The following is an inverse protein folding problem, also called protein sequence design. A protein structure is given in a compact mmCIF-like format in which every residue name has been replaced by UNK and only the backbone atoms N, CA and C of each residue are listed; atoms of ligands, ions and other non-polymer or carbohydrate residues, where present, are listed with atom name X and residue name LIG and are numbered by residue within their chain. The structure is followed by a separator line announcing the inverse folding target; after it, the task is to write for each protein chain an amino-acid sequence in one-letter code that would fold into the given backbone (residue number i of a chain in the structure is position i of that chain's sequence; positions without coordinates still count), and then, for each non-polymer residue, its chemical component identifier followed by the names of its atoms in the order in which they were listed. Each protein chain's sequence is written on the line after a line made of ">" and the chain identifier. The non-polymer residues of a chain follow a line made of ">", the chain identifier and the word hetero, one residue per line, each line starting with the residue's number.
data_IF_413030445127
#
_entry.id   IF_413030445127
#
_cell.length_a   1.000
_cell.length_b   1.000
_cell.length_c   1.000
_cell.angle_alpha   90.00
_cell.angle_beta   90.00
_cell.angle_gamma   90.00
#
_symmetry.space_group_name_H-M   'P 1'
#
loop_
_entity.id
_entity.type
_entity.pdbx_description
1 polymer ?
#
# COMPACT_ATOMS: atom_id res chain seq x y z
N UNK A 1 -3.02 -6.42 -5.41
CA UNK A 1 -2.25 -5.54 -4.37
C UNK A 1 -3.28 -4.41 -4.27
N UNK A 2 -3.38 -3.69 -3.13
CA UNK A 2 -4.08 -1.50 -2.89
C UNK A 2 -3.01 -1.02 -3.03
N UNK A 3 -2.60 -0.10 -3.93
CA UNK A 3 -1.63 1.25 -3.72
C UNK A 3 -2.30 2.34 -3.81
N UNK A 4 -1.75 2.75 -2.45
CA UNK A 4 -2.61 4.53 -2.45
C UNK A 4 -1.86 5.69 -2.23
N UNK A 5 -1.81 6.20 -2.81
CA UNK A 5 -0.99 8.00 -2.78
C UNK A 5 -2.03 8.85 -2.31
N UNK A 6 -2.06 9.05 -0.84
CA UNK A 6 -3.11 9.38 -0.39
C UNK A 6 -3.28 11.28 0.05
N UNK A 7 -2.20 11.58 -0.50
CA UNK A 7 -2.27 13.37 -0.97
C UNK A 7 -2.46 13.93 -1.91
N UNK A 8 -2.66 12.81 -2.94
CA UNK A 8 -2.96 13.33 -4.30
C UNK A 8 -4.32 12.74 -4.44
N UNK A 9 -4.96 12.17 -3.71
CA UNK A 9 -6.26 11.01 -3.63
C UNK A 9 -5.87 9.77 -5.27
N UNK A 10 -5.08 9.07 -5.13
CA UNK A 10 -4.45 8.22 -5.94
C UNK A 10 -4.85 6.52 -5.73
N UNK A 11 -5.23 5.86 -6.33
CA UNK A 11 -4.87 4.50 -6.09
C UNK A 11 -5.09 3.60 -6.90
N UNK A 12 -4.66 2.81 -7.41
CA UNK A 12 -4.32 1.34 -7.77
C UNK A 12 -4.87 -0.04 -7.32
N UNK A 13 -5.40 -1.03 -7.79
CA UNK A 13 -5.54 -2.14 -7.36
C UNK A 13 -5.10 -3.22 -8.19
N UNK A 14 -4.27 -4.15 -8.25
CA UNK A 14 -3.83 -5.27 -8.91
C UNK A 14 -4.81 -6.28 -8.28
N UNK A 15 -4.95 -7.58 -9.37
CA UNK A 15 -6.11 -8.57 -8.99
C UNK A 15 -4.83 -9.40 -8.99
N UNK A 16 -4.30 -10.26 -8.59
CA UNK A 16 -3.14 -11.30 -8.91
C UNK A 16 -4.47 -12.54 -8.19
N UNK A 17 -3.59 -13.80 -8.60
CA UNK A 17 -4.41 -15.18 -8.25
C UNK A 17 -3.31 -15.94 -6.92
N UNK A 18 -2.47 -15.03 -6.50
CA UNK A 18 -1.77 -15.75 -5.29
C UNK A 18 -1.48 -14.57 -4.51
N UNK A 19 -1.09 -14.62 -2.99
CA UNK A 19 -0.74 -13.64 -2.55
C UNK A 19 0.43 -13.95 -1.85
N UNK A 20 1.49 -13.75 -2.82
CA UNK A 20 3.20 -14.16 -2.64
C UNK A 20 4.44 -13.03 -2.49
N UNK A 21 5.70 -13.86 -2.09
CA UNK A 21 6.28 -12.45 -2.01
C UNK A 21 6.80 -11.86 -3.69
N UNK A 22 6.77 -13.00 -4.56
CA UNK A 22 7.02 -12.29 -6.20
C UNK A 22 5.84 -11.24 -6.42
N UNK A 23 4.65 -11.88 -6.43
CA UNK A 23 3.50 -10.35 -6.73
C UNK A 23 4.01 -8.92 -5.97
N UNK A 24 4.08 -9.34 -4.34
CA UNK A 24 4.60 -8.53 -3.77
C UNK A 24 5.44 -7.30 -4.41
N UNK A 25 6.40 -8.21 -4.68
CA UNK A 25 7.37 -7.59 -5.20
C UNK A 25 7.21 -7.26 -6.66
N UNK A 26 6.74 -7.75 -7.86
CA UNK A 26 5.64 -6.66 -8.81
C UNK A 26 5.55 -5.94 -8.63
N UNK A 27 4.70 -5.77 -7.42
CA UNK A 27 3.95 -4.37 -7.13
C UNK A 27 4.73 -3.51 -6.95
N UNK A 28 6.16 -3.61 -6.01
CA UNK A 28 6.59 -2.81 -5.38
C UNK A 28 7.75 -2.26 -7.02
N UNK A 29 7.84 -2.61 -7.49
CA UNK A 29 8.68 -2.86 -9.79
C UNK A 29 6.90 -1.22 -9.87
N UNK A 30 6.11 -2.06 -10.27
CA UNK A 30 4.94 -1.32 -10.53
C UNK A 30 4.76 0.34 -9.82
N UNK A 31 4.93 -0.18 -8.43
CA UNK A 31 5.47 1.58 -8.03
C UNK A 31 6.30 2.44 -8.72
N UNK A 32 7.61 2.10 -8.46
CA UNK A 32 8.78 2.70 -8.98
C UNK A 32 8.18 2.88 -10.67
N UNK A 33 7.78 2.13 -10.99
CA UNK A 33 7.92 2.53 -12.23
C UNK A 33 6.64 4.03 -12.61
N UNK A 34 5.65 3.91 -11.74
CA UNK A 34 4.75 5.26 -11.42
C UNK A 34 5.72 6.70 -11.17
N UNK A 35 6.35 6.36 -10.79
CA UNK A 35 7.01 7.84 -10.32
C UNK A 35 8.92 7.83 -10.55
N UNK A 36 8.95 7.39 -12.15
CA UNK A 36 10.35 7.32 -12.77
C UNK A 36 11.26 8.66 -11.79
N UNK A 37 10.96 9.56 -11.31
CA UNK A 37 11.19 11.23 -11.43
C UNK A 37 11.99 10.80 -9.88
N UNK A 38 11.35 9.91 -8.93
CA UNK A 38 11.62 10.06 -7.63
C UNK A 38 12.10 9.66 -7.20
N UNK A 39 13.60 10.04 -6.86
CA UNK A 39 14.72 9.87 -5.78
C UNK A 39 14.23 8.67 -4.97
N UNK A 40 13.41 8.93 -3.75
CA UNK A 40 12.85 8.34 -3.34
C UNK A 40 11.33 8.12 -3.25
N UNK A 41 10.83 6.79 -2.50
CA UNK A 41 9.27 6.60 -2.51
C UNK A 41 9.02 5.75 -1.38
N UNK A 42 8.59 6.35 -0.30
CA UNK A 42 8.18 5.98 1.02
C UNK A 42 6.96 4.92 1.02
N UNK A 43 6.98 4.07 0.80
CA UNK A 43 6.16 2.94 1.06
C UNK A 43 5.55 1.97 2.42
N UNK A 44 4.25 2.62 2.93
CA UNK A 44 3.86 2.23 4.50
C UNK A 44 3.47 1.15 4.30
N UNK A 45 3.66 0.33 4.94
CA UNK A 45 3.28 -1.40 4.83
C UNK A 45 2.63 -2.01 6.29
N UNK A 46 1.83 -3.02 6.95
CA UNK A 46 1.45 -3.75 7.56
C UNK A 46 3.35 -4.37 7.57
N UNK A 47 3.24 -5.74 8.69
CA UNK A 47 4.40 -6.06 9.37
C UNK A 47 4.57 -7.63 8.72
N UNK A 48 3.21 -7.66 7.10
CA UNK A 48 3.41 -9.51 6.51
C UNK A 48 4.77 -9.97 6.32
N UNK A 49 5.08 -11.26 6.55
CA UNK A 49 6.53 -11.81 6.25
C UNK A 49 7.24 -12.00 4.75
N UNK A 50 6.12 -11.19 3.74
CA UNK A 50 6.16 -10.96 2.74
C UNK A 50 6.46 -9.34 2.49
N UNK A 51 6.65 -8.99 2.85
CA UNK A 51 6.99 -7.58 2.98
C UNK A 51 8.15 -7.02 3.11
N UNK A 52 9.49 -7.31 2.50
CA UNK A 52 11.10 -7.17 2.86
C UNK A 52 11.38 -7.28 1.41
N UNK A 53 12.13 -6.36 1.77
CA UNK A 53 13.51 -5.76 0.41
C UNK A 53 13.84 -7.56 -0.11
N UNK A 54 13.92 -8.37 0.67
CA UNK A 54 14.66 -9.59 -0.05
C UNK A 54 13.91 -10.52 -1.33
N UNK A 55 12.13 -9.91 -0.68
CA UNK A 55 11.53 -10.24 -2.22
C UNK A 55 11.71 -9.76 -3.16
N UNK A 56 12.07 -8.58 -3.20
CA UNK A 56 13.10 -7.85 -4.70
C UNK A 56 13.37 -8.58 -5.53
N UNK A 57 14.76 -9.44 -4.61
CA UNK A 57 15.86 -10.36 -5.02
C UNK A 57 15.45 -11.77 -4.92
N UNK A 58 14.62 -12.06 -4.71
CA UNK A 58 13.88 -13.48 -5.13
C UNK A 58 12.77 -13.76 -6.06
N UNK A 59 12.49 -12.04 -6.38
CA UNK A 59 11.71 -11.87 -7.98
C UNK A 59 12.22 -11.36 -9.05
N UNK A 60 13.73 -11.12 -9.08
CA UNK A 60 14.16 -9.99 -10.05
C UNK A 60 15.21 -10.30 -10.28
N UNK A 61 16.24 -10.14 -11.15
CA UNK A 61 17.72 -10.40 -11.39
C UNK A 61 18.30 -9.41 -10.43
N UNK A 62 19.71 -9.61 -9.81
CA UNK A 62 20.42 -8.78 -8.46
C UNK A 62 20.45 -7.14 -8.79
N UNK A 63 20.31 -7.19 -9.81
CA UNK A 63 21.16 -5.60 -10.55
C UNK A 63 19.44 -4.85 -10.24
N UNK A 64 18.69 -5.59 -11.07
CA UNK A 64 17.44 -5.13 -11.40
C UNK A 64 16.66 -4.68 -9.85
N UNK A 65 16.79 -5.76 -9.32
CA UNK A 65 16.31 -5.91 -7.73
C UNK A 65 16.97 -4.44 -6.41
N UNK A 66 18.29 -5.05 -7.34
CA UNK A 66 19.05 -3.20 -6.01
C UNK A 66 18.38 -1.92 -6.54
N UNK A 67 18.55 -1.86 -8.02
CA UNK A 67 17.85 -0.81 -8.39
C UNK A 67 16.10 -0.34 -8.40
N UNK A 68 15.39 -0.80 -7.68
CA UNK A 68 13.79 -1.15 -6.78
C UNK A 68 14.23 -0.55 -5.66
N UNK A 69 15.30 -1.51 -4.83
CA UNK A 69 15.53 -1.56 -3.57
C UNK A 69 16.33 -0.20 -3.28
N UNK A 70 16.97 0.90 -3.83
CA UNK A 70 17.23 1.65 -3.75
C UNK A 70 16.23 3.02 -3.64
N UNK A 71 15.20 2.72 -4.85
CA UNK A 71 14.49 3.91 -4.40
C UNK A 71 13.02 3.54 -3.38
N UNK A 72 13.47 2.50 -2.81
CA UNK A 72 11.93 1.96 -1.80
C UNK A 72 12.66 2.42 -0.46
N UNK A 73 12.07 3.09 0.55
CA UNK A 73 11.56 3.36 1.97
C UNK A 73 10.27 2.57 2.56
N UNK A 74 11.13 1.51 2.56
CA UNK A 74 9.62 0.49 3.38
C UNK A 74 9.54 1.56 5.53
N UNK A 75 8.31 1.61 5.46
CA UNK A 75 7.94 1.94 6.98
C UNK A 75 6.85 1.18 6.96
N UNK A 76 6.96 0.21 8.22
CA UNK A 76 5.95 -0.68 8.85
C UNK A 76 4.92 -0.25 10.11
N UNK A 77 3.79 -0.29 9.90
CA UNK A 77 2.82 0.12 10.93
C UNK A 77 3.10 -0.70 12.19
N UNK A 78 2.92 -0.20 13.02
CA UNK A 78 3.26 -0.75 14.23
C UNK A 78 2.54 -2.21 14.26
N UNK A 79 2.73 -3.29 14.75
CA UNK A 79 2.24 -4.28 15.15
C UNK A 79 1.11 -3.98 15.95
N UNK A 80 0.15 -4.93 15.76
CA UNK A 80 -1.98 -4.63 16.11
C UNK A 80 -1.87 -2.92 15.46
N UNK A 81 -0.86 -2.29 14.78
CA UNK A 81 -1.18 -0.95 14.20
C UNK A 81 -2.06 -1.10 12.61
N UNK A 82 -3.21 -1.97 12.35
CA UNK A 82 -3.38 -2.72 11.19
C UNK A 82 -4.62 -1.07 10.48
N UNK A 83 -5.40 -0.36 11.40
CA UNK A 83 -6.27 0.49 11.08
C UNK A 83 -5.41 1.89 11.08
N UNK A 84 -3.80 2.21 11.15
CA UNK A 84 -3.05 2.94 11.07
C UNK A 84 -2.79 2.66 9.41
N UNK A 85 -3.27 1.66 8.68
CA UNK A 85 -2.77 1.11 7.22
C UNK A 85 -3.83 1.89 6.67
N UNK A 86 -3.85 3.31 5.55
CA UNK A 86 -4.17 3.32 5.01
C UNK A 86 -4.92 2.74 3.42
N UNK A 87 -4.22 1.57 3.01
CA UNK A 87 -4.33 0.59 1.93
C UNK A 87 -5.37 -0.10 2.35
N UNK A 88 -5.33 -0.76 3.68
CA UNK A 88 -6.05 -1.71 4.29
C UNK A 88 -7.85 -0.66 4.28
N UNK A 89 -7.60 0.83 4.82
CA UNK A 89 -8.87 1.05 5.09
C UNK A 89 -9.51 1.64 3.53
N UNK A 90 -8.75 1.89 2.42
CA UNK A 90 -8.92 2.05 1.17
C UNK A 90 -9.81 0.37 0.51
N UNK A 91 -9.28 -0.23 1.12
CA UNK A 91 -9.64 -1.84 0.44
C UNK A 91 -11.19 -2.42 1.38
N UNK A 92 -11.38 -1.68 2.27
CA UNK A 92 -12.39 -1.22 3.04
C UNK A 92 -13.48 -1.32 2.29
N UNK A 93 -13.13 0.44 1.84
CA UNK A 93 -13.75 1.25 1.37
C UNK A 93 -14.68 0.57 -0.28
N UNK A 94 -13.17 0.22 -1.04
CA UNK A 94 -13.61 -0.54 -2.10
C UNK A 94 -14.86 -1.73 -2.18
N UNK A 95 -14.59 -2.48 -0.74
CA UNK A 95 -15.14 -3.93 -0.20
C UNK A 95 -16.46 -3.17 -0.50
N UNK A 96 -16.74 -2.23 0.20
CA UNK A 96 -18.44 -2.22 0.34
C UNK A 96 -19.06 -1.39 -0.63
N UNK A 97 -18.18 -0.66 -1.48
CA UNK A 97 -18.90 0.03 -2.66
C UNK A 97 -19.21 -0.78 -3.89
N UNK A 98 -18.02 -1.55 -4.34
CA UNK A 98 -17.88 -2.66 -5.63
C UNK A 98 -18.34 -4.37 -5.05
N UNK A 99 -17.62 -4.89 -4.15
CA UNK A 99 -17.55 -5.97 -4.01
C UNK A 99 -18.75 -6.64 -2.59
N UNK A 100 -19.49 -5.82 -2.49
CA UNK A 100 -20.96 -6.47 -1.61
C UNK A 100 -22.12 -7.58 -2.18
N UNK A 101 -21.45 -7.57 -3.73
CA UNK A 101 -22.42 -8.59 -3.93
C UNK A 101 -21.30 -9.52 -4.62
N UNK A 102 -22.40 -10.81 -5.06
CA UNK A 102 -21.59 -11.92 -5.67
C UNK A 102 -20.94 -11.75 -6.65
N UNK A 103 -19.78 -12.00 -6.95
CA UNK A 103 -19.26 -11.91 -8.43
C UNK A 103 -18.93 -13.08 -9.16
N UNK A 104 -18.99 -12.96 -10.21
CA UNK A 104 -19.19 -14.51 -10.59
C UNK A 104 -18.45 -15.15 -11.30
N UNK A 105 -17.16 -14.37 -11.73
CA UNK A 105 -15.48 -14.41 -11.98
C UNK A 105 -14.98 -13.57 -11.90
N UNK A 106 -13.60 -13.59 -12.11
CA UNK A 106 -12.32 -12.99 -12.36
C UNK A 106 -12.52 -11.69 -12.94
N UNK A 107 -12.95 -12.16 -14.58
CA UNK A 107 -13.18 -10.78 -15.73
C UNK A 107 -14.48 -9.71 -14.74
N UNK A 108 -15.20 -10.16 -14.03
CA UNK A 108 -16.36 -9.20 -13.66
C UNK A 108 -15.81 -8.52 -12.52
N UNK A 109 -14.83 -9.20 -11.53
CA UNK A 109 -14.23 -8.85 -10.73
C UNK A 109 -13.29 -7.54 -11.20
N UNK A 110 -12.64 -7.98 -12.09
CA UNK A 110 -11.53 -6.72 -12.64
C UNK A 110 -12.35 -5.66 -13.15
N UNK A 111 -13.58 -5.58 -14.20
CA UNK A 111 -14.14 -4.96 -14.55
C UNK A 111 -15.11 -3.87 -13.31
N UNK A 112 -15.65 -4.00 -12.60
CA UNK A 112 -16.35 -3.54 -11.47
C UNK A 112 -15.30 -3.07 -10.28
N UNK A 113 -13.66 -3.67 -9.87
CA UNK A 113 -12.79 -2.85 -9.64
C UNK A 113 -12.10 -1.68 -10.48
N UNK A 114 -11.94 -1.99 -11.73
CA UNK A 114 -11.79 -0.94 -12.62
C UNK A 114 -12.27 0.04 -12.59
N UNK A 115 -13.47 -0.06 -13.05
CA UNK A 115 -14.56 0.90 -13.07
C UNK A 115 -14.64 2.20 -11.51
N UNK A 116 -14.94 1.31 -10.69
CA UNK A 116 -14.67 1.93 -9.14
C UNK A 116 -12.90 2.89 -8.82
N UNK A 117 -12.34 2.04 -9.35
CA UNK A 117 -10.61 3.21 -9.24
C UNK A 117 -10.83 4.40 -10.67
N UNK A 118 -11.21 4.37 -11.56
CA UNK A 118 -11.35 5.13 -12.05
C UNK A 118 -12.15 6.33 -11.89
N UNK A 119 -13.90 6.14 -11.59
CA UNK A 119 -14.33 7.02 -11.22
C UNK A 119 -13.55 7.79 -9.68
N UNK A 120 -12.83 7.07 -8.80
CA UNK A 120 -12.62 7.51 -7.75
C UNK A 120 -11.22 8.34 -8.00
N UNK A 121 -10.41 7.76 -9.09
CA UNK A 121 -9.19 9.08 -9.24
C UNK A 121 -9.44 10.30 -10.13
N UNK A 122 -10.70 10.10 -10.77
CA UNK A 122 -11.11 11.17 -11.99
C UNK A 122 -11.47 12.21 -10.80
N UNK A 123 -12.02 11.79 -9.33
CA UNK A 123 -12.34 12.61 -8.29
C UNK A 123 -10.82 13.69 -7.30
N UNK A 124 -10.09 12.69 -8.08
CA UNK A 124 -8.45 13.04 -7.12
C UNK A 124 -8.40 13.32 -5.49
N UNK A 125 -9.38 12.41 -4.36
CA UNK A 125 -9.90 13.63 -3.55
C UNK A 125 -8.93 12.98 -2.93
N UNK A 126 -8.03 13.97 -1.57
CA UNK A 126 -6.92 13.42 -1.06
C UNK A 126 -7.70 12.30 0.35
N UNK A 127 -6.57 11.95 0.85
CA UNK A 127 -7.40 10.89 2.26
C UNK A 127 -7.10 12.25 3.36
N UNK A 128 -8.18 12.64 4.16
CA UNK A 128 -8.13 13.50 4.88
C UNK A 128 -7.82 12.91 6.58
N UNK A 129 -6.04 13.11 6.37
CA UNK A 129 -6.14 12.15 7.62
C UNK A 129 -5.78 13.04 9.36
N UNK A 130 -7.08 12.70 10.20
CA UNK A 130 -6.89 13.28 11.49
C UNK A 130 -6.48 12.90 12.65
N UNK A 131 -5.07 11.67 12.66
CA UNK A 131 -4.44 11.21 13.22
C UNK A 131 -3.60 11.97 13.66
N UNK A 132 -3.32 12.59 14.71
CA UNK A 132 -2.12 13.30 14.09
C UNK A 132 -0.88 12.72 14.90
N UNK A 133 0.17 13.20 14.87
CA UNK A 133 1.50 12.89 15.45
C UNK A 133 1.51 12.63 17.31
N UNK A 134 0.53 13.84 17.76
CA UNK A 134 0.42 14.04 19.15
C UNK A 134 -0.37 12.96 19.92
N UNK A 135 -1.48 12.25 18.88
CA UNK A 135 -2.14 11.22 18.83
C UNK A 135 -1.79 10.37 19.11
N UNK A 136 -0.76 9.72 18.51
CA UNK A 136 0.36 8.77 18.08
C UNK A 136 1.06 8.74 19.30
N UNK A 137 1.61 9.83 20.24
CA UNK A 137 2.52 9.72 21.08
C UNK A 137 1.62 9.00 22.36
N UNK A 138 0.89 9.40 22.46
CA UNK A 138 -0.26 9.05 23.74
C UNK A 138 -0.94 7.75 23.52
N UNK A 139 -1.51 7.29 22.17
CA UNK A 139 -2.07 6.50 22.05
C UNK A 139 -0.84 5.07 21.40
N UNK A 140 0.17 5.78 21.41
CA UNK A 140 1.23 4.07 21.49
C UNK A 140 2.39 4.66 21.88
N UNK A 141 2.16 5.12 22.98
CA UNK A 141 3.16 5.72 24.55
C UNK A 141 3.87 4.72 24.31
N UNK A 142 3.61 3.64 24.77
CA UNK A 142 4.98 2.34 24.47
C UNK A 142 6.09 2.18 24.11
N UNK A 143 5.51 3.11 22.58
CA UNK A 143 6.44 2.56 21.28
C UNK A 143 7.56 3.89 21.39
N UNK A 144 7.39 4.90 21.95
CA UNK A 144 7.54 6.83 22.63
C UNK A 144 8.68 6.69 23.36
N UNK A 145 10.25 6.28 22.93
CA UNK A 145 10.90 6.34 24.51
C UNK A 145 10.65 7.54 25.08
N UNK A 146 10.63 7.34 26.67
CA UNK A 146 10.01 8.93 27.45
C UNK A 146 11.31 9.29 27.19
N UNK A 147 12.05 10.65 26.76
CA UNK A 147 13.16 11.43 26.66
C UNK A 147 12.88 12.01 28.23
N UNK A 148 13.35 11.45 29.45
CA UNK A 148 13.86 11.91 30.35
C UNK A 148 14.81 13.10 30.01
N UNK A 149 14.37 14.36 30.05
CA UNK A 149 15.23 15.47 30.24
C UNK A 149 16.58 15.17 31.66
#
# INVERSE_FOLDING_TARGET
>A
MMICEPKRGFRQVEITDRRTKIEFAHSMKRIVELYPEATAIRVVLDNLNTHKKASLYEAFPAEQARELARKIEFHYTPKHGSWLNIAEIELAVLSNMCLSQRIANKERLRREVEANVTERNAKAMPVQWRFTAQDARQKLARLYPCVSG
#
